data_IF_529620239218
#
_entry.id   IF_529620239218
#
_cell.length_a   1.000
_cell.length_b   1.000
_cell.length_c   1.000
_cell.angle_alpha   90.00
_cell.angle_beta   90.00
_cell.angle_gamma   90.00
#
_symmetry.space_group_name_H-M   'P 1'
#
loop_
_entity.id
_entity.type
_entity.pdbx_description
1 polymer ?
#
# COMPACT_ATOMS: atom_id res chain seq x y z
N UNK A 1 -12.59 7.72 22.99
CA UNK A 1 -13.65 6.24 23.36
C UNK A 1 -12.57 5.16 23.64
N UNK A 2 -12.48 4.58 24.44
CA UNK A 2 -11.72 3.49 24.27
C UNK A 2 -12.69 2.27 23.59
N UNK A 3 -11.53 1.74 22.42
CA UNK A 3 -12.40 0.25 21.54
C UNK A 3 -12.62 -0.56 22.58
N UNK A 4 -14.28 -1.26 23.00
CA UNK A 4 -14.01 -2.26 23.82
C UNK A 4 -12.93 -3.46 23.24
N UNK A 5 -12.30 -3.34 22.15
CA UNK A 5 -11.89 -4.59 21.23
C UNK A 5 -10.57 -4.49 21.41
N UNK A 6 -10.20 -3.08 21.59
CA UNK A 6 -8.45 -2.72 21.76
C UNK A 6 -7.69 -4.21 22.12
N UNK A 7 -7.06 -4.54 21.97
CA UNK A 7 -5.88 -5.43 22.75
C UNK A 7 -4.58 -4.54 22.55
N UNK A 8 -3.98 -4.03 23.63
CA UNK A 8 -2.47 -3.79 23.88
C UNK A 8 -1.62 -5.05 23.82
N UNK A 9 -0.13 -5.04 23.27
CA UNK A 9 0.58 -6.02 23.45
C UNK A 9 2.07 -5.52 23.25
N UNK A 10 3.35 -5.66 23.98
CA UNK A 10 4.36 -5.33 24.11
C UNK A 10 5.15 -5.43 22.59
N UNK A 11 5.93 -4.53 22.31
CA UNK A 11 6.46 -4.70 21.31
C UNK A 11 7.48 -5.67 21.80
N UNK A 12 7.93 -6.44 20.70
CA UNK A 12 9.28 -7.21 20.81
C UNK A 12 10.85 -6.61 20.62
N UNK A 13 11.76 -7.01 21.39
CA UNK A 13 12.61 -6.19 21.46
C UNK A 13 12.50 -5.23 22.46
N UNK A 14 11.40 -4.40 22.42
CA UNK A 14 11.49 -3.11 23.12
C UNK A 14 10.35 -3.38 24.55
N UNK A 15 10.05 -4.52 25.36
CA UNK A 15 9.05 -5.37 25.96
C UNK A 15 8.58 -4.22 27.16
N UNK A 16 9.81 -3.28 27.74
CA UNK A 16 9.59 -2.23 28.85
C UNK A 16 8.75 -1.15 28.41
N UNK A 17 9.38 -0.90 27.39
CA UNK A 17 9.40 0.57 26.53
C UNK A 17 7.98 0.66 26.06
N UNK A 18 7.56 -0.28 24.67
CA UNK A 18 6.79 0.28 24.00
C UNK A 18 5.64 -0.86 23.49
N UNK A 19 4.52 -0.43 23.90
CA UNK A 19 3.48 -1.26 23.42
C UNK A 19 2.10 -0.77 21.94
N UNK A 20 2.04 -2.11 21.14
CA UNK A 20 1.53 -1.54 20.45
C UNK A 20 -0.25 -2.02 20.24
N UNK A 21 -0.99 -1.45 19.66
CA UNK A 21 -2.75 -1.99 19.63
C UNK A 21 -3.21 -3.01 18.37
N UNK A 22 -4.07 -3.41 18.35
CA UNK A 22 -4.39 -4.37 17.15
C UNK A 22 -5.23 -3.39 15.97
N UNK A 23 -5.37 -2.60 16.67
CA UNK A 23 -6.11 -1.11 16.03
C UNK A 23 -4.97 -0.20 15.49
N UNK A 24 -3.19 -0.75 15.15
CA UNK A 24 -2.07 -0.02 15.06
C UNK A 24 -1.70 1.39 15.30
N UNK A 25 -2.26 1.63 16.71
CA UNK A 25 -2.03 2.98 17.76
C UNK A 25 -0.78 2.25 18.54
N UNK A 26 0.57 2.80 18.99
CA UNK A 26 1.33 2.45 19.60
C UNK A 26 1.70 3.76 20.57
N UNK A 27 1.90 3.41 21.55
CA UNK A 27 2.37 4.02 23.37
C UNK A 27 3.91 3.91 23.76
N UNK A 28 4.06 4.85 24.37
CA UNK A 28 5.55 4.76 24.83
C UNK A 28 4.75 4.21 26.64
N UNK A 29 5.59 3.26 27.48
CA UNK A 29 5.20 2.70 28.86
C UNK A 29 6.68 3.48 29.75
N UNK A 30 7.78 3.80 29.04
CA UNK A 30 8.91 4.31 29.96
C UNK A 30 9.65 5.27 29.25
N UNK A 31 10.34 6.44 29.93
CA UNK A 31 11.15 7.21 28.72
C UNK A 31 12.27 7.14 29.25
N UNK A 32 13.25 6.39 28.23
CA UNK A 32 14.88 6.12 28.75
C UNK A 32 15.55 7.19 27.67
N UNK A 33 16.23 7.83 28.46
CA UNK A 33 17.62 8.48 28.13
C UNK A 33 19.02 8.36 28.31
N UNK A 34 19.68 9.32 28.30
CA UNK A 34 21.66 9.11 28.91
C UNK A 34 21.35 9.49 30.14
N UNK A 35 20.36 10.20 30.45
CA UNK A 35 20.59 10.87 31.84
C UNK A 35 19.04 10.51 33.00
N UNK A 36 18.14 9.80 32.51
CA UNK A 36 16.19 9.67 32.82
C UNK A 36 16.29 8.39 32.85
N UNK A 37 15.37 7.34 33.44
CA UNK A 37 15.23 5.81 33.12
C UNK A 37 13.72 5.92 34.01
N UNK A 38 12.72 6.42 33.76
CA UNK A 38 11.78 6.52 34.24
C UNK A 38 10.56 5.66 33.82
N UNK A 39 9.65 4.96 34.22
CA UNK A 39 8.04 4.30 34.19
C UNK A 39 7.40 5.48 34.27
N UNK A 40 6.25 5.49 33.14
CA UNK A 40 5.67 6.72 32.48
C UNK A 40 3.98 6.20 32.87
N UNK A 41 3.04 6.90 33.00
CA UNK A 41 1.74 6.73 32.06
C UNK A 41 2.11 6.04 31.15
N UNK A 42 1.37 5.14 29.74
CA UNK A 42 1.65 4.68 28.71
C UNK A 42 0.65 6.21 27.35
N UNK A 43 2.26 6.55 27.18
CA UNK A 43 1.75 7.65 26.35
C UNK A 43 2.04 7.61 24.79
N UNK A 44 0.69 7.80 23.74
CA UNK A 44 0.11 7.78 22.45
C UNK A 44 1.55 8.44 22.14
N UNK A 45 2.15 7.50 20.97
CA UNK A 45 3.20 8.17 20.19
C UNK A 45 2.52 9.06 18.93
N UNK A 46 3.07 9.80 18.12
CA UNK A 46 2.57 10.69 17.28
C UNK A 46 3.21 9.59 15.92
N UNK A 47 2.15 9.09 15.16
CA UNK A 47 2.04 8.67 13.87
C UNK A 47 2.91 9.80 12.85
N UNK A 48 3.53 8.80 11.71
CA UNK A 48 3.35 9.99 10.64
C UNK A 48 3.06 8.86 9.53
N UNK A 49 2.35 9.80 8.48
CA UNK A 49 2.25 9.06 7.27
C UNK A 49 3.19 9.74 6.26
N UNK A 50 3.86 8.39 5.58
CA UNK A 50 5.27 8.47 4.27
C UNK A 50 4.55 9.31 3.24
N UNK A 51 4.99 10.03 2.12
CA UNK A 51 4.73 10.04 0.83
C UNK A 51 3.98 9.74 -0.16
N UNK A 52 5.06 8.17 0.56
CA UNK A 52 3.99 6.66 -0.09
C UNK A 52 2.40 6.17 0.45
N UNK A 53 1.85 7.09 1.40
CA UNK A 53 1.03 6.94 2.34
C UNK A 53 1.01 5.43 3.45
N UNK A 54 1.97 5.19 3.97
CA UNK A 54 2.10 3.98 4.96
C UNK A 54 2.55 4.72 6.02
N UNK A 55 1.72 4.44 7.68
CA UNK A 55 1.80 4.91 8.82
C UNK A 55 3.06 4.47 9.04
N UNK A 56 4.11 5.24 9.78
CA UNK A 56 5.34 5.06 10.31
C UNK A 56 5.11 5.73 11.76
N UNK A 57 6.52 5.41 12.45
CA UNK A 57 6.81 5.84 13.69
C UNK A 57 8.04 5.90 14.32
N UNK A 58 9.08 5.98 15.28
CA UNK A 58 10.25 5.97 15.66
C UNK A 58 10.32 5.26 17.37
N UNK A 59 10.81 3.99 17.60
CA UNK A 59 11.13 3.54 18.38
C UNK A 59 12.88 3.95 18.82
N UNK A 60 12.68 3.98 20.70
CA UNK A 60 13.54 4.57 21.20
C UNK A 60 14.33 3.64 22.04
N UNK A 61 15.59 2.89 21.97
CA UNK A 61 16.12 1.90 23.13
C UNK A 61 17.41 2.70 23.53
N UNK A 62 18.31 2.50 24.53
CA UNK A 62 19.36 2.84 24.75
C UNK A 62 20.04 3.98 23.73
N UNK A 63 19.72 5.18 23.25
CA UNK A 63 20.11 6.20 22.40
C UNK A 63 20.33 5.59 20.85
N UNK A 64 19.21 4.96 21.09
CA UNK A 64 19.41 3.92 19.19
C UNK A 64 17.84 4.19 19.17
N UNK A 65 18.24 4.74 17.58
CA UNK A 65 16.39 4.82 16.90
C UNK A 65 15.99 4.11 16.23
N UNK A 66 14.78 3.70 15.67
CA UNK A 66 14.69 2.54 14.65
C UNK A 66 13.50 3.07 13.96
N UNK A 67 13.24 3.63 12.87
CA UNK A 67 11.97 3.90 11.87
C UNK A 67 11.43 2.65 11.74
N UNK A 68 10.38 2.71 12.58
CA UNK A 68 9.70 1.15 11.98
C UNK A 68 7.92 1.60 11.56
N UNK A 69 7.59 0.90 10.40
CA UNK A 69 6.34 0.88 9.76
C UNK A 69 5.15 0.19 10.81
N UNK A 70 3.99 0.64 11.24
CA UNK A 70 3.20 0.76 11.89
C UNK A 70 2.31 -1.06 11.51
N UNK A 71 2.18 -1.18 10.10
CA UNK A 71 1.26 -2.54 9.64
C UNK A 71 2.36 -3.47 10.05
N UNK A 72 4.00 -3.75 9.59
CA UNK A 72 4.67 -4.30 10.03
C UNK A 72 4.44 -4.38 11.51
N UNK A 73 4.95 -3.62 12.40
CA UNK A 73 4.59 -4.28 14.03
C UNK A 73 3.48 -4.13 14.26
N UNK A 74 2.45 -4.22 14.07
CA UNK A 74 1.23 -5.27 13.81
C UNK A 74 1.13 -6.05 14.00
N UNK A 75 1.44 -7.00 12.95
CA UNK A 75 1.49 -8.25 12.00
C UNK A 75 2.55 -8.87 12.82
N UNK A 76 3.84 -8.38 13.35
CA UNK A 76 5.05 -8.51 14.00
C UNK A 76 4.61 -9.40 15.50
N UNK A 77 3.46 -8.22 15.94
CA UNK A 77 2.74 -8.84 17.64
C UNK A 77 1.99 -9.42 17.20
N UNK A 78 1.17 -9.54 16.61
CA UNK A 78 -0.19 -10.14 16.77
C UNK A 78 0.03 -11.66 16.10
N UNK A 79 0.92 -11.80 15.14
CA UNK A 79 0.92 -12.85 14.20
C UNK A 79 2.41 -13.68 14.69
N UNK A 80 3.48 -12.46 14.31
CA UNK A 80 4.80 -13.54 14.70
C UNK A 80 5.60 -12.75 13.39
N UNK A 81 6.97 -13.19 13.45
CA UNK A 81 7.56 -12.48 12.20
C UNK A 81 7.23 -13.45 10.90
N UNK A 82 7.59 -12.66 9.53
CA UNK A 82 7.40 -12.57 8.42
C UNK A 82 7.75 -14.15 8.10
N UNK A 83 7.69 -15.58 7.45
CA UNK A 83 8.33 -15.93 6.24
C UNK A 83 9.21 -15.83 5.53
N UNK A 84 9.74 -16.50 5.11
CA UNK A 84 11.18 -15.73 4.65
C UNK A 84 10.36 -15.39 2.97
N UNK A 85 10.71 -14.43 2.56
CA UNK A 85 10.28 -14.14 0.82
C UNK A 85 8.91 -13.48 1.33
N UNK A 86 8.06 -13.26 2.56
CA UNK A 86 6.79 -12.47 2.79
C UNK A 86 6.99 -11.07 2.83
N UNK A 87 5.82 -10.50 2.43
CA UNK A 87 5.58 -9.14 2.83
C UNK A 87 4.10 -8.87 3.44
N UNK A 88 4.23 -7.49 4.33
CA UNK A 88 3.21 -7.06 4.84
C UNK A 88 1.93 -6.65 3.67
N UNK A 89 0.89 -7.57 3.79
CA UNK A 89 -0.13 -6.70 2.21
C UNK A 89 -1.48 -6.16 3.57
N UNK A 90 -1.96 -4.68 2.90
CA UNK A 90 -3.43 -4.00 3.40
C UNK A 90 -4.25 -5.02 2.42
N UNK A 91 -5.19 -5.61 3.27
CA UNK A 91 -6.34 -6.47 2.56
C UNK A 91 -7.41 -5.51 1.87
N UNK A 92 -7.43 -4.47 2.09
CA UNK A 92 -8.28 -3.60 1.94
C UNK A 92 -7.91 -2.55 0.68
N UNK A 93 -6.42 -2.70 0.88
CA UNK A 93 -5.88 -1.63 -0.33
C UNK A 93 -5.22 -0.37 0.38
N UNK A 94 -5.55 0.15 1.84
CA UNK A 94 -5.56 1.01 2.23
C UNK A 94 -4.45 1.38 3.50
N UNK A 95 -3.27 1.93 2.69
CA UNK A 95 -1.98 2.00 3.85
C UNK A 95 -2.13 2.08 5.02
N UNK A 96 -2.90 3.27 5.10
CA UNK A 96 -3.41 3.98 6.93
C UNK A 96 -3.90 3.37 7.86
N UNK A 97 -5.09 1.75 7.11
CA UNK A 97 -5.52 1.04 7.90
C UNK A 97 -5.26 -0.05 8.40
N UNK A 98 -4.12 -0.04 9.68
CA UNK A 98 -3.32 -0.94 10.15
C UNK A 98 -3.97 -1.94 11.06
N UNK A 99 -5.36 -2.20 11.19
CA UNK A 99 -5.95 -2.75 11.83
C UNK A 99 -5.64 -4.31 11.57
N UNK A 100 -5.12 -4.92 12.82
CA UNK A 100 -4.91 -6.50 12.69
C UNK A 100 -5.48 -7.02 11.74
N UNK A 101 -6.94 -7.54 11.30
CA UNK A 101 -7.62 -8.23 10.29
C UNK A 101 -7.64 -7.34 9.36
N UNK A 102 -6.45 -6.38 8.41
CA UNK A 102 -6.59 -5.85 7.71
C UNK A 102 -4.79 -6.16 7.02
N UNK A 103 -4.50 -7.08 8.10
CA UNK A 103 -3.04 -7.25 7.48
C UNK A 103 -2.82 -8.38 7.65
N UNK A 104 -2.21 -9.15 6.94
CA UNK A 104 -1.56 -10.25 6.14
C UNK A 104 -0.15 -10.19 5.71
N UNK A 105 0.87 -11.39 6.10
CA UNK A 105 2.12 -11.77 5.59
C UNK A 105 1.66 -12.47 4.02
N UNK A 106 1.96 -11.91 3.02
CA UNK A 106 1.94 -12.42 1.98
C UNK A 106 2.80 -12.50 0.91
N UNK A 107 2.89 -13.41 0.07
CA UNK A 107 4.26 -13.29 -0.85
C UNK A 107 4.21 -12.06 -2.28
N UNK A 108 5.09 -11.57 -2.52
CA UNK A 108 4.86 -10.61 -3.77
C UNK A 108 4.52 -10.59 -4.72
N UNK A 109 4.22 -11.99 -5.05
CA UNK A 109 3.06 -12.50 -6.26
C UNK A 109 2.13 -12.43 -5.96
N UNK A 110 1.52 -12.75 -4.94
CA UNK A 110 -0.04 -12.37 -4.19
C UNK A 110 -0.50 -10.46 -4.00
N UNK A 111 0.58 -10.36 -3.20
CA UNK A 111 0.14 -8.81 -2.94
C UNK A 111 0.31 -8.08 -4.40
N UNK A 112 0.64 -8.26 -5.37
CA UNK A 112 1.01 -7.76 -6.78
C UNK A 112 -0.60 -8.37 -7.28
N UNK A 113 -1.04 -9.19 -7.40
CA UNK A 113 -2.07 -9.84 -7.86
C UNK A 113 -3.30 -8.86 -7.03
N UNK A 114 -3.55 -8.74 -6.31
CA UNK A 114 -4.27 -7.88 -4.83
C UNK A 114 -4.48 -6.00 -5.67
N UNK A 115 -3.70 -5.68 -6.25
CA UNK A 115 -3.38 -4.65 -6.55
C UNK A 115 -4.60 -4.47 -8.31
N UNK A 116 -4.93 -5.53 -8.39
CA UNK A 116 -6.00 -5.54 -9.49
C UNK A 116 -7.34 -5.71 -9.25
N UNK A 117 -7.43 -6.15 -8.25
CA UNK A 117 -8.85 -6.47 -7.02
C UNK A 117 -8.74 -4.88 -6.53
N UNK A 118 -8.22 -4.41 -5.86
CA UNK A 118 -7.99 -2.92 -5.57
C UNK A 118 -8.17 -1.87 -5.90
N UNK A 119 -7.99 -2.22 -7.56
CA UNK A 119 -8.51 -1.00 -8.84
C UNK A 119 -6.57 0.14 -8.64
N UNK A 120 -6.34 -0.37 -7.99
CA UNK A 120 -4.55 0.07 -7.82
C UNK A 120 -3.18 0.02 -8.46
N UNK A 121 -4.32 -1.29 -9.84
CA UNK A 121 -3.24 -1.05 -10.86
C UNK A 121 -3.07 -0.49 -11.88
N UNK A 122 -1.60 0.31 -12.20
CA UNK A 122 -1.43 2.06 -13.24
C UNK A 122 -1.32 0.93 -14.46
N UNK A 123 -2.41 0.21 -15.08
CA UNK A 123 -2.54 0.00 -16.72
C UNK A 123 -3.30 0.62 -16.98
N UNK A 124 -3.58 0.97 -18.18
CA UNK A 124 -4.94 1.66 -19.19
C UNK A 124 -4.99 3.02 -19.58
N UNK A 125 -5.87 3.38 -18.66
CA UNK A 125 -5.78 5.08 -18.45
C UNK A 125 -5.24 5.19 -17.41
N UNK A 126 -5.05 4.44 -16.35
CA UNK A 126 -4.28 4.69 -15.37
C UNK A 126 -2.97 4.93 -14.88
N UNK A 127 -2.74 4.29 -16.64
CA UNK A 127 -1.19 4.59 -16.81
C UNK A 127 -0.85 5.98 -16.63
N UNK A 128 0.15 6.25 -15.46
CA UNK A 128 0.66 8.04 -15.49
C UNK A 128 0.96 8.49 -17.09
N UNK A 129 1.25 7.58 -18.11
CA UNK A 129 2.20 7.79 -19.54
C UNK A 129 0.92 7.13 -20.26
N UNK A 130 -0.12 7.26 -20.22
CA UNK A 130 -1.47 7.10 -20.94
C UNK A 130 -1.01 8.12 -21.55
N UNK A 131 -1.49 7.64 -23.09
CA UNK A 131 -2.10 8.89 -24.34
C UNK A 131 -3.56 8.72 -24.91
N UNK A 132 -4.06 7.68 -24.16
CA UNK A 132 -5.36 7.08 -24.70
C UNK A 132 -6.05 6.65 -23.13
N UNK A 133 -7.94 7.16 -23.32
CA UNK A 133 -8.49 6.62 -22.08
C UNK A 133 -8.92 5.64 -23.47
N UNK A 134 -10.13 4.93 -22.00
CA UNK A 134 -10.86 3.61 -22.21
C UNK A 134 -11.98 4.34 -23.83
N UNK A 135 -12.24 5.69 -23.28
CA UNK A 135 -13.10 6.36 -24.46
C UNK A 135 -12.44 6.34 -25.38
N UNK A 136 -11.29 6.60 -25.78
CA UNK A 136 -10.69 6.88 -26.63
C UNK A 136 -10.69 5.36 -27.46
N UNK A 137 -10.39 4.32 -27.08
CA UNK A 137 -10.15 3.27 -26.87
C UNK A 137 -11.44 2.52 -27.42
N UNK A 138 -12.35 2.90 -27.31
CA UNK A 138 -13.76 2.12 -27.65
C UNK A 138 -14.27 2.82 -29.25
N UNK A 139 -13.58 4.10 -29.16
CA UNK A 139 -13.37 4.91 -30.10
C UNK A 139 -12.99 4.68 -31.51
N UNK A 140 -11.27 4.63 -30.97
CA UNK A 140 -10.53 3.66 -32.09
C UNK A 140 -11.31 2.48 -33.01
N UNK A 141 -11.63 1.30 -31.79
CA UNK A 141 -12.46 0.30 -32.54
C UNK A 141 -13.77 0.51 -33.27
N UNK A 142 -14.16 1.26 -32.68
CA UNK A 142 -15.60 2.10 -34.03
C UNK A 142 -15.25 2.53 -34.99
N UNK A 143 -14.00 3.08 -34.86
CA UNK A 143 -13.82 3.83 -36.87
C UNK A 143 -13.32 3.13 -37.06
N UNK A 144 -12.24 1.95 -37.11
CA UNK A 144 -11.55 1.03 -37.46
C UNK A 144 -12.48 0.51 -37.76
N UNK A 145 -13.78 -0.34 -37.26
CA UNK A 145 -15.25 -1.18 -37.51
C UNK A 145 -16.28 -0.62 -38.83
N UNK A 146 -15.88 0.75 -38.98
CA UNK A 146 -16.33 1.45 -39.77
C UNK A 146 -15.60 2.12 -41.31
N UNK A 147 -14.63 0.87 -41.28
CA UNK A 147 -13.82 1.15 -42.12
C UNK A 147 -12.77 2.07 -42.55
N UNK A 148 -12.49 3.03 -41.36
CA UNK A 148 -11.52 4.13 -41.55
C UNK A 148 -10.05 3.49 -41.43
N UNK A 149 -9.07 3.89 -41.89
CA UNK A 149 -7.57 3.24 -42.55
C UNK A 149 -6.95 3.61 -40.49
N UNK A 150 -5.90 2.77 -40.60
CA UNK A 150 -4.87 3.06 -39.68
C UNK A 150 -4.01 4.53 -39.31
N UNK A 151 -4.20 5.04 -40.49
CA UNK A 151 -3.24 6.22 -40.64
C UNK A 151 -4.24 7.11 -40.36
N UNK A 152 -5.60 7.61 -40.88
CA UNK A 152 -6.45 8.56 -40.07
C UNK A 152 -6.89 8.01 -38.94
N UNK A 153 -7.06 7.18 -38.71
CA UNK A 153 -7.21 7.08 -36.86
C UNK A 153 -6.10 7.41 -36.34
N UNK A 154 -5.12 6.69 -36.82
CA UNK A 154 -3.37 7.49 -35.93
C UNK A 154 -3.37 8.77 -35.79
N UNK A 155 -3.83 9.67 -37.12
CA UNK A 155 -3.77 10.85 -37.18
C UNK A 155 -4.57 11.26 -35.84
N UNK A 156 -5.93 11.14 -35.91
CA UNK A 156 -6.63 11.58 -34.81
C UNK A 156 -6.81 11.40 -33.79
N UNK A 157 -5.82 10.29 -33.28
CA UNK A 157 -5.87 10.48 -31.89
C UNK A 157 -4.24 10.74 -31.78
N UNK A 158 -3.05 11.17 -32.73
CA UNK A 158 -1.97 11.82 -32.26
C UNK A 158 -1.18 10.46 -31.83
N UNK A 159 -1.49 9.19 -32.48
CA UNK A 159 -0.43 7.89 -31.52
C UNK A 159 -0.01 7.24 -33.26
N UNK A 160 1.24 6.50 -32.75
CA UNK A 160 1.82 5.87 -34.37
C UNK A 160 0.41 4.59 -34.70
N UNK A 161 0.61 4.48 -36.06
CA UNK A 161 -0.16 3.41 -36.54
C UNK A 161 0.05 1.72 -35.82
N UNK A 162 1.05 1.90 -35.20
CA UNK A 162 1.60 0.40 -34.81
C UNK A 162 0.46 0.27 -33.08
N UNK A 163 0.52 1.55 -33.26
CA UNK A 163 -0.37 1.39 -31.85
C UNK A 163 -1.90 1.79 -31.74
N UNK A 164 -2.61 1.67 -32.99
CA UNK A 164 -3.79 1.55 -33.34
C UNK A 164 -4.03 0.23 -34.10
N UNK A 165 -3.37 -0.72 -34.49
CA UNK A 165 -3.31 -1.61 -34.88
C UNK A 165 -3.17 -2.86 -33.42
N UNK A 166 -2.25 -2.47 -32.80
CA UNK A 166 -2.32 -3.28 -31.73
C UNK A 166 -3.83 -2.93 -30.82
N UNK A 167 -3.99 -2.14 -30.85
CA UNK A 167 -5.35 -1.77 -30.12
C UNK A 167 -6.53 -2.09 -30.67
N UNK A 168 -6.57 -2.42 -32.07
CA UNK A 168 -7.51 -2.80 -33.09
C UNK A 168 -7.83 -4.57 -33.11
N UNK A 169 -6.49 -4.97 -32.61
CA UNK A 169 -6.31 -6.67 -32.71
C UNK A 169 -6.24 -6.95 -31.33
N UNK A 170 -6.55 -5.96 -30.19
CA UNK A 170 -6.54 -6.55 -29.04
C UNK A 170 -5.73 -6.90 -28.10
N UNK A 171 -4.42 -6.36 -28.93
CA UNK A 171 -3.26 -6.75 -28.13
C UNK A 171 -2.46 -6.11 -27.26
N UNK A 172 -3.70 -4.90 -26.88
CA UNK A 172 -3.41 -4.18 -26.00
C UNK A 172 -4.47 -3.68 -25.51
N UNK A 173 -4.36 -2.84 -24.17
CA UNK A 173 -6.35 -2.63 -23.58
C UNK A 173 -7.43 -3.92 -23.14
N UNK A 174 -6.76 -4.86 -23.12
CA UNK A 174 -7.15 -6.04 -23.12
C UNK A 174 -9.06 -6.18 -22.39
N UNK A 175 -8.62 -5.52 -21.88
CA UNK A 175 -9.89 -5.57 -20.48
C UNK A 175 -10.62 -4.18 -21.09
N UNK A 176 -10.90 -4.13 -21.73
CA UNK A 176 -12.07 -3.01 -22.88
C UNK A 176 -12.22 -3.84 -23.92
#
# INVERSE_FOLDING_TARGET
MENKNEIWKSVEGFEDLYDVSNFGRVRRKRYTNRHIDIKIQPKLLKLTKTKLGYIRTTLCKKGMSSGVFVHVLVLKTFVGHAPHGYECAHMDGTRDNNHIDNLKWTTRKENHSHKKIHGTSQHGQNNPFAKLTEKDVLKIRQLRSKGKTLKEVATIFNVSMRNISIITNRGSWTHI
#
